data_IF_704011738321
#
_entry.id   IF_704011738321
#
_cell.length_a   1.000
_cell.length_b   1.000
_cell.length_c   1.000
_cell.angle_alpha   90.00
_cell.angle_beta   90.00
_cell.angle_gamma   90.00
#
_symmetry.space_group_name_H-M   'P 1'
#
loop_
_entity.id
_entity.type
_entity.pdbx_description
1 polymer ?
#
# COMPACT_ATOMS: atom_id res chain seq x y z
N UNK A 1 25.97 16.46 23.46
CA UNK A 1 26.08 15.71 21.88
C UNK A 1 25.64 14.53 21.88
N UNK A 2 24.45 14.35 21.10
CA UNK A 2 23.91 13.58 20.66
C UNK A 2 24.48 13.02 18.94
N UNK A 3 25.22 11.86 19.04
CA UNK A 3 26.22 11.74 17.63
C UNK A 3 24.87 11.70 17.01
N UNK A 4 24.95 12.75 16.17
CA UNK A 4 24.29 12.83 14.09
C UNK A 4 25.11 11.38 13.68
N UNK A 5 24.37 10.67 12.93
CA UNK A 5 24.66 9.91 12.11
C UNK A 5 24.59 10.79 10.44
N UNK A 6 25.66 10.57 10.24
CA UNK A 6 25.28 10.95 8.45
C UNK A 6 25.33 9.58 8.09
N UNK A 7 24.40 9.65 7.04
CA UNK A 7 24.33 8.41 6.37
C UNK A 7 23.49 7.84 5.29
N UNK A 8 23.43 8.09 3.83
CA UNK A 8 22.99 7.44 3.31
C UNK A 8 21.56 8.22 2.72
N UNK A 9 21.37 8.42 1.14
CA UNK A 9 20.22 9.01 0.71
C UNK A 9 18.72 8.54 1.32
N UNK A 10 18.22 9.14 2.60
CA UNK A 10 17.14 8.67 2.99
C UNK A 10 16.05 7.83 2.15
N UNK A 11 16.02 6.62 2.23
CA UNK A 11 14.79 5.99 1.83
C UNK A 11 13.67 6.45 1.97
N UNK A 12 12.62 6.70 1.48
CA UNK A 12 11.48 7.53 2.00
C UNK A 12 10.00 7.09 2.86
N UNK A 13 10.56 7.11 3.75
CA UNK A 13 9.44 6.58 4.73
C UNK A 13 8.14 7.01 4.78
N UNK A 14 7.36 6.21 3.60
CA UNK A 14 6.11 6.15 2.92
C UNK A 14 4.94 6.06 3.92
N UNK A 15 4.78 5.27 5.44
CA UNK A 15 4.51 5.39 6.28
C UNK A 15 4.47 6.34 7.26
N UNK A 16 5.82 6.81 7.55
CA UNK A 16 5.49 8.43 8.40
C UNK A 16 4.70 9.80 7.85
N UNK A 17 5.59 9.59 6.46
CA UNK A 17 4.48 10.99 5.44
C UNK A 17 3.39 10.56 5.53
N UNK A 18 2.60 9.11 5.40
CA UNK A 18 1.40 8.88 5.12
C UNK A 18 0.52 9.55 7.22
N UNK A 19 1.19 8.96 7.76
CA UNK A 19 0.73 9.41 9.64
C UNK A 19 0.57 10.99 9.38
N UNK A 20 1.56 11.34 9.27
CA UNK A 20 1.72 12.96 9.13
C UNK A 20 0.99 13.96 7.99
N UNK A 21 0.61 13.11 7.13
CA UNK A 21 -0.22 13.60 6.20
C UNK A 21 -1.70 13.54 6.49
N UNK A 22 -2.31 12.84 6.62
CA UNK A 22 -3.74 12.59 6.74
C UNK A 22 -4.37 12.99 7.96
N UNK A 23 -5.00 13.76 8.68
CA UNK A 23 -6.37 14.19 10.02
C UNK A 23 -7.15 13.30 10.20
N UNK A 24 -7.81 13.46 11.38
CA UNK A 24 -8.86 13.30 11.71
C UNK A 24 -10.01 13.67 10.92
N UNK A 25 -10.96 13.09 10.64
CA UNK A 25 -12.41 13.36 9.70
C UNK A 25 -12.23 13.50 8.00
N UNK A 26 -10.77 13.84 7.60
CA UNK A 26 -10.55 13.53 5.89
C UNK A 26 -10.90 12.53 5.72
N UNK A 27 -11.16 12.45 4.20
CA UNK A 27 -11.90 11.20 3.51
C UNK A 27 -11.01 10.83 2.68
N UNK A 28 -10.18 10.04 2.69
CA UNK A 28 -8.76 9.09 1.88
C UNK A 28 -9.10 8.36 1.34
N UNK A 29 -9.08 8.64 0.35
CA UNK A 29 -9.07 7.59 -0.74
C UNK A 29 -7.40 6.84 -1.67
N UNK A 30 -7.27 5.89 -1.09
CA UNK A 30 -5.68 5.27 -1.52
C UNK A 30 -6.25 4.75 -3.01
N UNK A 31 -5.28 4.65 -4.28
CA UNK A 31 -5.17 4.40 -5.44
C UNK A 31 -3.85 3.83 -5.74
N UNK A 32 -3.53 2.47 -6.12
CA UNK A 32 -2.30 2.05 -6.01
C UNK A 32 -2.18 1.04 -7.02
N UNK A 33 -0.67 1.22 -7.89
CA UNK A 33 -0.95 -0.62 -8.49
C UNK A 33 -0.42 -1.45 -7.95
N UNK A 34 -0.66 -2.98 -8.03
CA UNK A 34 0.15 -3.97 -7.17
C UNK A 34 1.81 -4.19 -7.05
N UNK A 35 2.52 -3.00 -7.11
CA UNK A 35 3.40 -3.25 -7.38
C UNK A 35 4.41 -3.57 -5.97
N UNK A 36 5.71 -3.27 -6.26
CA UNK A 36 6.32 -4.31 -4.92
C UNK A 36 6.36 -2.96 -4.11
N UNK A 37 6.65 -2.12 -4.26
CA UNK A 37 6.55 -0.39 -3.21
C UNK A 37 5.33 -0.45 -2.75
N UNK A 38 4.19 -0.33 -3.46
CA UNK A 38 2.77 0.09 -2.95
C UNK A 38 2.47 -1.34 -2.36
N UNK A 39 2.44 -2.31 -2.56
CA UNK A 39 2.10 -3.33 -1.29
C UNK A 39 3.16 -3.85 -0.37
N UNK A 40 4.27 -3.19 -0.38
CA UNK A 40 5.29 -3.12 1.15
C UNK A 40 4.60 -1.86 1.76
N UNK A 41 3.98 -0.88 1.05
CA UNK A 41 3.78 0.63 1.68
C UNK A 41 2.08 -0.07 2.41
N UNK A 42 1.21 -0.80 1.57
CA UNK A 42 0.03 -1.17 2.10
C UNK A 42 0.11 -2.06 3.60
N UNK A 43 0.99 -2.79 3.44
CA UNK A 43 1.43 -3.75 4.41
C UNK A 43 1.71 -3.02 6.05
N UNK A 44 2.50 -1.81 5.61
CA UNK A 44 3.05 -1.18 6.67
C UNK A 44 1.62 -0.37 7.07
N UNK A 45 0.64 -0.08 6.31
CA UNK A 45 0.05 0.92 6.76
C UNK A 45 -1.61 0.22 7.42
N UNK A 46 -1.58 -1.28 7.07
CA UNK A 46 -2.27 -2.20 7.67
C UNK A 46 -1.49 -2.89 8.96
N UNK A 47 -0.60 -3.45 9.37
CA UNK A 47 -0.13 -3.92 10.43
C UNK A 47 -0.24 -2.40 11.40
N UNK A 48 0.33 -0.96 10.99
CA UNK A 48 0.58 -0.15 12.01
C UNK A 48 -0.54 0.27 12.54
N UNK A 49 -1.95 -0.08 12.11
CA UNK A 49 -3.19 0.56 11.90
C UNK A 49 -3.33 1.39 11.33
N UNK A 50 -2.74 2.25 11.05
CA UNK A 50 -2.81 3.12 9.61
C UNK A 50 -3.95 3.29 8.92
N UNK A 51 -4.27 1.53 8.28
CA UNK A 51 -5.59 1.77 7.63
C UNK A 51 -6.33 2.10 7.91
N UNK A 52 -6.85 2.38 9.04
CA UNK A 52 -8.08 2.62 9.59
C UNK A 52 -8.14 4.32 9.32
N UNK A 53 -7.33 4.92 8.70
CA UNK A 53 -7.43 6.50 8.18
C UNK A 53 -7.80 6.31 6.57
N UNK A 54 -7.95 5.43 5.73
CA UNK A 54 -8.54 4.81 4.68
C UNK A 54 -9.67 4.73 4.26
N UNK A 55 -10.43 5.09 3.88
CA UNK A 55 -12.08 4.79 3.36
C UNK A 55 -12.24 3.87 2.30
N UNK A 56 -11.22 4.51 1.60
CA UNK A 56 -11.69 3.78 0.12
C UNK A 56 -10.36 3.30 -0.17
N UNK A 57 -10.87 2.00 -0.69
CA UNK A 57 -9.12 2.07 -1.52
C UNK A 57 -9.32 1.14 -3.32
N UNK A 58 -8.07 1.50 -3.91
CA UNK A 58 -8.70 1.04 -5.30
C UNK A 58 -7.27 -0.03 -5.73
N UNK A 59 -7.22 -0.62 -5.54
CA UNK A 59 -5.88 -1.55 -5.97
C UNK A 59 -5.98 -2.09 -7.45
N UNK A 60 -5.00 -2.00 -8.16
CA UNK A 60 -5.07 -2.38 -9.28
C UNK A 60 -3.61 -3.89 -9.47
N UNK A 61 -4.33 -4.76 -9.43
CA UNK A 61 -3.93 -5.92 -9.94
C UNK A 61 -3.75 -6.79 -11.18
N UNK A 62 -2.71 -6.34 -11.87
CA UNK A 62 -2.55 -6.53 -12.96
C UNK A 62 -2.21 -8.05 -12.96
N UNK A 63 -2.60 -8.56 -14.52
CA UNK A 63 -2.61 -10.26 -14.65
C UNK A 63 -1.03 -10.53 -14.96
N UNK A 64 -0.11 -9.67 -15.34
CA UNK A 64 1.24 -9.65 -15.47
C UNK A 64 1.88 -8.77 -14.37
N UNK A 65 2.43 -9.21 -13.55
CA UNK A 65 3.37 -9.12 -12.30
C UNK A 65 4.49 -8.07 -13.24
N UNK A 66 4.55 -6.67 -12.05
CA UNK A 66 5.93 -6.04 -12.87
C UNK A 66 6.63 -7.15 -13.49
N UNK A 67 7.09 -6.48 -14.65
CA UNK A 67 7.47 -7.22 -15.84
C UNK A 67 8.91 -7.55 -15.32
N UNK A 68 9.38 -7.76 -13.99
CA UNK A 68 10.67 -8.48 -13.16
C UNK A 68 10.11 -9.93 -13.13
N UNK A 69 9.00 -10.31 -12.56
CA UNK A 69 8.28 -11.01 -11.92
C UNK A 69 6.89 -11.95 -12.56
N UNK A 70 7.93 -12.34 -13.57
CA UNK A 70 6.94 -13.23 -14.91
C UNK A 70 6.44 -14.83 -13.68
N UNK A 71 5.84 -14.84 -12.40
CA UNK A 71 5.21 -15.74 -12.18
C UNK A 71 3.65 -15.93 -11.69
N UNK A 72 3.23 -16.31 -12.50
CA UNK A 72 1.82 -16.72 -12.00
C UNK A 72 1.34 -16.76 -10.82
N UNK A 73 2.22 -16.56 -9.40
CA UNK A 73 2.24 -16.43 -8.16
C UNK A 73 1.74 -15.15 -7.81
N UNK A 74 2.34 -14.19 -8.89
CA UNK A 74 2.11 -12.60 -8.12
C UNK A 74 0.79 -12.17 -8.27
N UNK A 75 0.04 -12.47 -9.78
CA UNK A 75 -1.70 -11.90 -9.79
C UNK A 75 -2.52 -12.99 -8.72
N UNK A 76 -2.10 -14.22 -8.30
CA UNK A 76 -2.77 -15.02 -7.33
C UNK A 76 -2.31 -14.29 -6.28
N UNK A 77 -1.11 -13.71 -5.58
CA UNK A 77 -0.94 -13.18 -4.33
C UNK A 77 -1.57 -11.48 -4.32
N UNK A 78 -1.82 -11.11 -5.33
CA UNK A 78 -2.47 -9.45 -5.40
C UNK A 78 -3.77 -9.48 -4.78
N UNK A 79 -4.97 -10.66 -6.25
CA UNK A 79 -5.79 -10.96 -5.48
C UNK A 79 -6.44 -11.60 -3.94
N UNK A 80 -4.93 -12.42 -3.16
CA UNK A 80 -5.47 -12.34 -2.28
C UNK A 80 -5.38 -11.48 -0.88
N UNK A 81 -4.41 -10.54 -1.36
CA UNK A 81 -4.21 -9.48 -0.77
C UNK A 81 -5.67 -8.24 -0.89
N UNK A 82 -6.08 -8.30 -1.85
CA UNK A 82 -7.32 -8.07 -2.29
C UNK A 82 -8.47 -8.47 -1.01
N UNK A 83 -8.67 -9.95 -1.40
CA UNK A 83 -9.71 -10.37 -0.32
C UNK A 83 -9.59 -10.18 0.69
N UNK A 84 -8.01 -10.37 1.62
CA UNK A 84 -8.02 -10.35 2.58
C UNK A 84 -8.41 -8.81 3.62
N UNK A 85 -7.84 -7.78 2.74
CA UNK A 85 -8.85 -6.08 2.72
C UNK A 85 -10.08 -6.16 3.00
N UNK A 86 -11.23 -7.41 2.27
CA UNK A 86 -12.56 -6.98 2.03
C UNK A 86 -12.78 -7.60 3.36
N UNK A 87 -12.13 -8.72 3.48
CA UNK A 87 -12.20 -9.20 5.12
C UNK A 87 -12.32 -9.20 5.90
N UNK A 88 -11.32 -7.67 6.13
CA UNK A 88 -10.92 -6.66 7.41
C UNK A 88 -11.88 -5.53 7.38
N UNK A 89 -12.76 -5.59 6.61
CA UNK A 89 -13.84 -4.15 6.32
C UNK A 89 -12.85 -3.71 5.51
N UNK A 90 -12.08 -3.41 5.10
CA UNK A 90 -11.88 -2.08 4.15
C UNK A 90 -12.68 -2.11 2.94
N UNK A 91 -12.95 -1.19 2.57
CA UNK A 91 -13.70 -0.90 1.60
C UNK A 91 -12.87 -0.84 -0.30
N UNK A 92 -12.37 -1.94 -0.93
CA UNK A 92 -11.56 -2.11 -1.74
C UNK A 92 -12.10 -2.38 -2.91
N UNK A 93 -11.44 -1.77 -4.19
CA UNK A 93 -12.29 -1.80 -5.36
C UNK A 93 -11.17 -2.40 -6.45
N UNK A 94 -11.29 -3.25 -7.48
CA UNK A 94 -10.40 -3.61 -8.38
C UNK A 94 -10.71 -2.55 -9.47
N UNK A 95 -9.38 -1.61 -9.71
CA UNK A 95 -9.48 -0.86 -10.28
C UNK A 95 -8.68 -1.65 -12.04
N UNK A 96 -9.13 -1.80 -12.95
CA UNK A 96 -9.42 -2.17 -14.09
C UNK A 96 -8.68 -0.70 -15.13
N UNK A 97 -7.33 -0.05 -15.35
CA UNK A 97 -7.30 0.30 -15.94
C UNK A 97 -7.35 0.44 -17.88
N UNK A 98 -7.33 1.58 -18.76
CA UNK A 98 -7.66 1.53 -19.80
C UNK A 98 -6.14 1.06 -20.58
#
# INVERSE_FOLDING_TARGET
MTTGRVGGEDEFDFLAWFKETVQYADFVVLKMNAGKVELKFLKDVFESGAICFVDELFLRCTENGSVEDKTMKSKKSCMDIYKGLRTNGVYVHQWWGN
#
